data_IF_386775807086
#
_entry.id   IF_386775807086
#
_cell.length_a   1.000
_cell.length_b   1.000
_cell.length_c   1.000
_cell.angle_alpha   90.00
_cell.angle_beta   90.00
_cell.angle_gamma   90.00
#
_symmetry.space_group_name_H-M   'P 1'
#
loop_
_entity.id
_entity.type
_entity.pdbx_description
1 polymer ?
#
# COMPACT_ATOMS: atom_id res chain seq x y z
N UNK A 1 1.73 -4.39 17.18
CA UNK A 1 2.39 -3.54 15.92
C UNK A 1 1.74 -2.66 15.25
N UNK A 2 1.76 -1.60 15.19
CA UNK A 2 1.32 -0.56 14.34
C UNK A 2 1.90 0.06 12.94
N UNK A 3 1.35 -0.20 11.81
CA UNK A 3 2.55 -0.38 10.47
C UNK A 3 2.20 1.19 10.08
N UNK A 4 2.82 1.99 9.08
CA UNK A 4 2.41 3.30 8.86
C UNK A 4 3.14 2.94 7.16
N UNK A 5 2.00 3.69 6.43
CA UNK A 5 2.64 3.64 5.09
C UNK A 5 2.40 4.86 4.57
N UNK A 6 4.15 4.80 4.35
CA UNK A 6 4.65 6.51 4.36
C UNK A 6 4.76 6.37 2.54
N UNK A 7 4.51 7.98 2.22
CA UNK A 7 4.84 8.25 0.53
C UNK A 7 5.62 8.26 0.03
N UNK A 8 7.01 7.98 0.50
CA UNK A 8 8.13 7.94 -0.26
C UNK A 8 8.66 9.10 -1.13
N UNK A 9 10.04 8.92 -1.39
CA UNK A 9 10.71 10.19 -2.03
C UNK A 9 9.67 10.15 -4.12
N UNK A 10 9.19 9.09 -4.38
CA UNK A 10 8.32 9.40 -5.81
C UNK A 10 7.02 9.86 -5.43
N UNK A 11 6.79 10.35 -4.60
CA UNK A 11 5.50 10.67 -4.65
C UNK A 11 5.08 12.04 -5.65
N UNK A 12 6.07 12.72 -5.69
CA UNK A 12 6.14 14.11 -6.80
C UNK A 12 5.24 13.52 -8.35
N UNK A 13 6.22 12.05 -8.61
CA UNK A 13 5.97 11.46 -9.82
C UNK A 13 4.78 10.96 -10.00
N UNK A 14 3.83 10.45 -8.79
CA UNK A 14 2.45 10.29 -9.07
C UNK A 14 1.18 11.54 -8.79
N UNK A 15 1.39 12.65 -8.73
CA UNK A 15 0.93 13.89 -9.29
C UNK A 15 0.38 14.42 -10.99
N UNK A 16 -1.01 14.35 -11.21
CA UNK A 16 -1.30 15.08 -9.92
C UNK A 16 -2.73 13.99 -8.53
N UNK A 17 -2.63 13.35 -9.11
CA UNK A 17 -3.33 11.78 -8.19
C UNK A 17 -3.11 12.14 -6.63
N UNK A 18 -1.87 12.58 -6.21
CA UNK A 18 -1.61 12.36 -4.71
C UNK A 18 -1.50 13.87 -4.08
N UNK A 19 -2.35 14.92 -4.80
CA UNK A 19 -2.40 16.40 -4.56
C UNK A 19 -3.09 16.40 -3.40
N UNK A 20 -4.50 15.99 -2.86
CA UNK A 20 -5.12 15.69 -2.07
C UNK A 20 -5.52 14.65 -1.48
N UNK A 21 -4.48 13.44 -1.45
CA UNK A 21 -4.42 12.46 -0.83
C UNK A 21 -3.15 12.42 -0.17
N UNK A 22 -2.74 10.95 0.43
CA UNK A 22 -1.48 10.03 0.39
C UNK A 22 -1.45 9.03 -0.83
N UNK A 23 -0.63 8.76 -1.18
CA UNK A 23 -0.03 7.92 -2.01
C UNK A 23 -0.79 6.12 -1.36
N UNK A 24 -0.91 6.00 0.16
CA UNK A 24 -1.73 5.33 0.60
C UNK A 24 -2.90 5.01 0.24
N UNK A 25 -3.77 5.88 -0.49
CA UNK A 25 -5.23 6.39 -0.63
C UNK A 25 -6.09 6.34 -2.20
N UNK A 26 -4.36 5.98 -3.32
CA UNK A 26 -4.81 5.61 -4.52
C UNK A 26 -5.91 4.11 -4.84
N UNK A 27 -6.54 4.43 -5.44
CA UNK A 27 -6.99 3.35 -6.17
C UNK A 27 -6.65 2.25 -6.96
N UNK A 28 -6.74 1.29 -6.57
CA UNK A 28 -6.27 0.54 -8.08
C UNK A 28 -7.16 -1.18 -7.97
N UNK A 29 -7.59 -1.79 -9.05
CA UNK A 29 -8.61 -2.17 -8.78
C UNK A 29 -9.56 -1.97 -8.15
N UNK A 30 -10.06 -2.78 -7.48
CA UNK A 30 -11.32 -2.70 -6.13
C UNK A 30 -11.13 -1.96 -4.83
N UNK A 31 -10.18 -1.33 -4.62
CA UNK A 31 -9.85 -1.01 -3.28
C UNK A 31 -8.53 -0.03 -3.54
N UNK A 32 -8.37 0.87 -2.38
CA UNK A 32 -7.27 1.13 -2.33
C UNK A 32 -5.75 0.44 -1.65
N UNK A 33 -4.41 1.33 -1.92
CA UNK A 33 -3.33 0.42 -1.36
C UNK A 33 -3.71 0.43 0.13
N UNK A 34 -3.95 1.11 0.94
CA UNK A 34 -4.11 0.83 2.17
C UNK A 34 -5.02 -0.01 2.12
N UNK A 35 -6.12 -0.77 1.94
CA UNK A 35 -7.46 -1.17 2.50
C UNK A 35 -6.74 -2.76 1.87
N UNK A 36 -5.80 -2.39 1.25
CA UNK A 36 -5.32 -4.17 0.33
C UNK A 36 -3.99 -4.48 2.04
N UNK A 37 -3.70 -3.34 2.51
CA UNK A 37 -2.29 -3.52 2.86
C UNK A 37 -2.87 -3.82 4.51
N UNK A 38 -4.55 -3.56 4.86
CA UNK A 38 -5.14 -3.61 5.58
C UNK A 38 -5.45 -5.06 5.95
N UNK A 39 -6.02 -5.32 5.03
CA UNK A 39 -6.47 -7.21 4.37
C UNK A 39 -5.39 -8.17 4.75
N UNK A 40 -4.42 -7.86 4.27
CA UNK A 40 -3.00 -8.80 4.41
C UNK A 40 -2.52 -8.87 5.67
N UNK A 41 -2.71 -7.61 6.39
CA UNK A 41 -2.40 -7.42 7.95
C UNK A 41 -3.48 -7.85 9.01
N UNK A 42 -4.94 -7.78 8.19
CA UNK A 42 -5.88 -8.06 9.32
C UNK A 42 -5.53 -6.84 10.50
N UNK A 43 -5.24 -5.61 10.25
CA UNK A 43 -4.88 -4.92 11.13
C UNK A 43 -5.10 -3.45 10.06
N UNK A 44 -5.31 -2.63 10.99
CA UNK A 44 -5.38 -0.73 10.60
C UNK A 44 -3.82 -0.49 10.22
N UNK A 45 -4.00 0.46 9.24
CA UNK A 45 -2.59 1.23 9.04
C UNK A 45 -2.74 2.77 9.41
N UNK A 46 -1.72 3.30 9.34
CA UNK A 46 -1.89 4.93 9.59
C UNK A 46 -0.86 5.21 8.54
N UNK A 47 -0.94 6.89 7.61
CA UNK A 47 -0.24 7.33 6.84
C UNK A 47 0.71 8.21 7.01
N UNK A 48 1.81 7.86 6.57
CA UNK A 48 3.02 9.50 6.84
C UNK A 48 2.76 9.67 5.67
N UNK A 49 2.32 11.03 5.33
CA UNK A 49 2.58 12.18 3.90
C UNK A 49 2.59 13.42 4.26
N UNK A 50 2.91 14.50 3.17
CA UNK A 50 2.98 15.87 3.70
C UNK A 50 2.32 16.34 4.10
N UNK A 51 3.27 17.22 4.91
CA UNK A 51 2.60 18.08 6.06
C UNK A 51 1.48 18.89 5.87
N UNK A 52 0.93 19.15 4.20
CA UNK A 52 0.00 20.00 4.27
C UNK A 52 -1.49 19.18 4.13
N UNK A 53 -1.34 18.00 4.24
CA UNK A 53 -2.30 16.72 4.25
C UNK A 53 -2.46 16.12 5.30
N UNK A 54 -0.89 15.97 6.23
CA UNK A 54 -1.62 15.57 7.57
C UNK A 54 0.05 16.46 8.10
N UNK A 55 -0.58 17.50 9.02
CA UNK A 55 0.58 17.77 9.89
C UNK A 55 1.13 17.38 11.01
N UNK A 56 0.68 16.18 11.44
CA UNK A 56 1.50 15.23 12.65
C UNK A 56 1.65 14.08 12.15
N UNK A 57 3.25 13.76 12.11
CA UNK A 57 3.27 12.47 11.81
C UNK A 57 3.10 11.63 12.91
N UNK A 58 1.92 9.87 13.02
CA UNK A 58 1.38 9.20 13.67
C UNK A 58 2.75 8.71 14.24
N UNK A 59 2.50 7.77 15.52
CA UNK A 59 3.52 6.93 16.16
C UNK A 59 3.29 5.71 15.34
N UNK A 60 4.04 4.89 15.23
CA UNK A 60 4.06 3.66 14.79
C UNK A 60 5.21 2.37 14.87
N UNK A 61 5.39 1.61 14.68
CA UNK A 61 6.93 0.34 14.93
C UNK A 61 7.47 0.47 13.72
N UNK A 62 6.36 0.14 12.80
CA UNK A 62 7.15 -0.13 11.25
C UNK A 62 6.72 0.47 10.46
N UNK A 63 7.28 1.12 9.13
CA UNK A 63 6.85 1.74 7.84
C UNK A 63 6.94 1.12 7.15
N UNK A 64 6.27 0.92 5.70
CA UNK A 64 6.57 0.61 4.68
C UNK A 64 5.80 1.45 3.58
N UNK A 65 6.70 1.32 2.42
CA UNK A 65 6.51 2.33 1.56
C UNK A 65 5.01 2.10 0.57
N UNK A 66 3.97 2.98 0.61
CA UNK A 66 2.62 2.77 0.38
C UNK A 66 2.77 2.71 -0.73
N UNK A 67 3.51 2.91 -1.94
CA UNK A 67 3.34 2.42 -3.98
C UNK A 67 3.59 1.35 -3.42
N UNK A 68 4.28 0.45 -3.02
CA UNK A 68 4.33 -1.16 -3.06
C UNK A 68 3.09 -1.83 -2.59
N UNK A 69 2.58 -2.46 -3.92
CA UNK A 69 1.96 -3.79 -3.68
C UNK A 69 2.07 -4.59 -2.53
N UNK A 70 1.18 -5.16 -1.60
CA UNK A 70 1.31 -6.10 -0.64
C UNK A 70 1.71 -7.30 -1.65
N UNK A 71 2.48 -7.86 -0.68
CA UNK A 71 2.54 -9.15 -1.03
C UNK A 71 2.93 -10.27 -0.15
N UNK A 72 2.49 -11.37 0.16
CA UNK A 72 3.29 -12.56 1.08
C UNK A 72 4.67 -12.16 1.30
N UNK A 73 5.30 -12.05 0.30
CA UNK A 73 6.78 -12.57 0.76
C UNK A 73 7.54 -11.07 1.43
N UNK A 74 6.96 -9.95 0.77
CA UNK A 74 7.23 -8.49 1.45
C UNK A 74 6.97 -8.60 2.81
N UNK A 75 5.61 -8.89 2.95
CA UNK A 75 5.04 -9.23 4.48
C UNK A 75 6.15 -10.03 5.47
N UNK A 76 6.20 -11.55 4.90
CA UNK A 76 7.14 -11.82 5.59
C UNK A 76 8.63 -11.21 5.82
N UNK A 77 9.16 -10.87 4.94
CA UNK A 77 10.58 -9.82 5.13
C UNK A 77 10.40 -8.83 6.20
N UNK A 78 9.30 -7.95 6.14
CA UNK A 78 8.91 -6.92 7.01
C UNK A 78 8.64 -7.33 8.46
N UNK A 79 8.12 -8.86 8.28
CA UNK A 79 8.09 -8.90 9.39
C UNK A 79 9.12 -9.53 10.73
N UNK A 80 10.59 -10.02 9.71
CA UNK A 80 11.33 -10.72 10.28
C UNK A 80 12.48 -9.25 10.87
N UNK A 81 12.06 -8.00 10.05
CA UNK A 81 12.99 -6.75 10.45
C UNK A 81 13.04 -6.75 12.07
N UNK A 82 14.16 -6.33 12.12
CA UNK A 82 14.63 -5.69 14.01
C UNK A 82 14.82 -4.72 13.98
N UNK A 83 14.65 -4.26 15.43
CA UNK A 83 14.50 -2.52 15.65
C UNK A 83 15.89 -1.73 14.91
N UNK A 84 16.00 -0.80 14.17
CA UNK A 84 16.88 -0.64 13.12
C UNK A 84 17.54 -1.14 12.20
N UNK A 85 16.65 -1.81 11.72
CA UNK A 85 16.94 -2.10 9.88
C UNK A 85 15.93 -1.93 9.49
N UNK A 86 16.50 -1.45 8.22
CA UNK A 86 15.60 -1.19 7.08
C UNK A 86 15.64 -2.39 5.65
N UNK A 87 15.28 -2.33 4.77
CA UNK A 87 14.25 -3.09 3.58
C UNK A 87 14.63 -2.26 2.13
N UNK A 88 15.92 -2.81 1.91
CA UNK A 88 16.10 -2.06 0.23
C UNK A 88 16.13 -2.68 -0.81
N UNK A 89 15.30 -2.39 -2.14
CA UNK A 89 14.99 -2.63 -3.46
C UNK A 89 15.31 -2.04 -4.14
N UNK A 90 16.31 -2.41 -5.07
CA UNK A 90 17.08 -1.94 -6.14
C UNK A 90 17.41 -0.24 -5.75
N UNK A 91 17.94 -0.35 -4.42
CA UNK A 91 18.65 1.43 -3.77
C UNK A 91 17.31 2.17 -3.50
N UNK A 92 16.07 1.51 -3.38
CA UNK A 92 14.57 1.92 -2.94
C UNK A 92 14.65 1.92 -1.86
N UNK A 93 13.97 2.52 -0.23
CA UNK A 93 13.87 2.01 0.78
C UNK A 93 12.13 1.65 0.29
N UNK A 94 11.92 0.35 0.96
CA UNK A 94 10.44 -0.35 0.93
C UNK A 94 10.04 -0.15 2.28
N UNK A 95 11.21 -0.60 3.16
CA UNK A 95 10.63 -0.72 4.79
C UNK A 95 11.01 -0.29 6.11
N UNK A 96 10.92 -0.23 7.19
CA UNK A 96 12.37 0.56 7.78
C UNK A 96 11.35 0.01 9.27
N UNK A 97 12.14 -0.52 10.26
CA UNK A 97 11.35 -0.86 11.87
C UNK A 97 12.40 0.51 12.86
N UNK A 98 11.30 0.90 13.37
CA UNK A 98 11.52 1.94 14.26
C UNK A 98 10.55 3.20 14.07
N UNK A 99 10.65 4.09 15.36
CA UNK A 99 10.04 4.81 15.64
C UNK A 99 10.32 6.49 15.17
N UNK A 100 11.03 6.43 14.15
CA UNK A 100 11.13 7.87 13.66
C UNK A 100 11.39 8.01 12.64
N UNK A 101 11.04 9.13 11.68
CA UNK A 101 10.48 9.76 10.30
C UNK A 101 10.87 8.61 8.88
N UNK A 102 10.34 9.04 8.07
CA UNK A 102 10.98 8.34 6.99
C UNK A 102 11.79 8.74 5.62
N UNK A 103 12.49 10.02 6.62
CA UNK A 103 13.24 10.52 6.47
C UNK A 103 14.84 10.04 6.04
N UNK A 104 16.03 9.74 4.89
CA UNK A 104 16.76 9.30 4.63
C UNK A 104 18.07 10.16 5.63
N UNK A 105 18.14 10.82 6.86
CA UNK A 105 18.75 11.66 7.51
C UNK A 105 19.11 10.82 8.44
N UNK A 106 17.35 10.51 9.28
CA UNK A 106 17.00 9.41 10.36
C UNK A 106 16.86 8.21 10.31
N UNK A 107 17.50 7.59 8.94
CA UNK A 107 17.44 6.13 9.02
C UNK A 107 18.91 5.91 8.12
N UNK A 108 19.70 6.77 8.30
CA UNK A 108 21.19 6.95 8.01
C UNK A 108 22.20 5.54 8.53
N UNK A 109 21.36 5.22 9.88
CA UNK A 109 22.10 4.62 10.55
C UNK A 109 21.64 3.31 10.62
N UNK A 110 20.98 3.05 10.11
CA UNK A 110 19.86 1.81 9.97
C UNK A 110 20.83 0.75 9.35
N UNK A 111 20.36 -0.86 9.52
CA UNK A 111 21.30 -1.69 8.94
C UNK A 111 20.25 -2.05 7.71
N UNK A 112 21.06 -2.01 6.85
CA UNK A 112 20.94 -1.80 4.94
C UNK A 112 20.18 -3.86 5.15
N UNK A 113 19.18 -4.47 4.82
CA UNK A 113 18.56 -5.57 4.47
C UNK A 113 18.28 -5.42 2.74
N UNK A 114 18.75 -6.65 1.98
CA UNK A 114 18.49 -6.72 0.53
C UNK A 114 17.07 -7.57 0.28
N UNK A 115 16.22 -6.73 -0.24
CA UNK A 115 15.31 -7.53 -0.72
C UNK A 115 15.22 -8.02 -2.12
N UNK A 116 15.18 -9.01 -2.17
CA UNK A 116 15.94 -9.49 -3.86
C UNK A 116 14.50 -9.77 -4.35
N UNK A 117 13.43 -10.33 -3.76
CA UNK A 117 12.27 -10.81 -4.27
C UNK A 117 11.01 -9.48 -5.46
N UNK A 118 10.82 -10.47 -6.35
CA UNK A 118 10.01 -9.56 -7.12
C UNK A 118 8.51 -8.68 -6.57
N UNK A 119 9.44 -7.68 -6.80
CA UNK A 119 8.05 -6.27 -6.16
C UNK A 119 7.38 -5.59 -7.18
N UNK A 120 6.41 -4.93 -7.75
CA UNK A 120 5.23 -4.21 -7.91
C UNK A 120 5.28 -3.00 -7.21
N UNK A 121 5.79 -1.79 -7.66
CA UNK A 121 6.04 -0.70 -7.18
C UNK A 121 4.90 0.34 -8.04
N UNK A 122 3.97 1.70 -7.39
CA UNK A 122 3.48 2.49 -8.22
C UNK A 122 4.12 3.63 -8.76
N UNK A 123 5.15 3.67 -9.31
CA UNK A 123 6.05 4.80 -9.95
C UNK A 123 5.65 6.13 -10.18
N UNK A 124 4.36 5.65 -11.46
CA UNK A 124 3.58 6.70 -12.14
C UNK A 124 2.34 6.91 -12.54
N UNK A 125 1.31 7.68 -12.94
CA UNK A 125 0.01 7.26 -12.50
C UNK A 125 -0.07 6.06 -13.92
N UNK A 126 0.59 5.80 -14.51
CA UNK A 126 0.19 5.15 -16.04
C UNK A 126 0.30 3.71 -15.17
N UNK A 127 1.20 3.10 -14.32
CA UNK A 127 1.41 2.29 -13.70
C UNK A 127 -0.41 1.27 -12.68
N UNK A 128 -0.55 2.31 -12.17
CA UNK A 128 -1.89 2.18 -12.25
C UNK A 128 -3.06 1.18 -12.91
N UNK A 129 -2.76 2.13 -14.25
CA UNK A 129 -3.46 1.59 -15.60
C UNK A 129 -2.85 0.25 -16.14
N UNK A 130 -1.37 0.00 -15.80
CA UNK A 130 -0.92 -1.57 -16.31
C UNK A 130 -1.25 -2.29 -15.36
N UNK A 131 -1.04 -2.03 -14.20
CA UNK A 131 -1.66 -3.11 -13.37
C UNK A 131 -2.88 -3.38 -12.72
N UNK A 132 -3.58 -2.64 -13.24
CA UNK A 132 -5.24 -2.99 -12.98
C UNK A 132 -5.67 -4.17 -13.27
N UNK A 133 -5.54 -4.49 -14.32
CA UNK A 133 -6.10 -5.92 -14.66
C UNK A 133 -6.11 -6.93 -13.98
N UNK A 134 -4.32 -7.37 -13.81
CA UNK A 134 -3.84 -7.83 -12.56
C UNK A 134 -4.93 -8.00 -11.25
N UNK A 135 -4.50 -6.92 -10.87
CA UNK A 135 -4.90 -6.28 -9.37
C UNK A 135 -6.89 -6.78 -9.08
N UNK A 136 -7.10 -6.23 -10.45
CA UNK A 136 -8.54 -6.75 -10.42
C UNK A 136 -8.97 -8.47 -10.15
N UNK A 137 -8.34 -8.85 -10.97
CA UNK A 137 -8.39 -10.36 -10.96
C UNK A 137 -7.85 -11.15 -9.74
N UNK A 138 -7.00 -10.34 -8.95
CA UNK A 138 -6.29 -10.73 -7.44
C UNK A 138 -7.72 -10.17 -6.81
N UNK A 139 -8.38 -9.38 -6.89
CA UNK A 139 -9.44 -8.53 -6.39
C UNK A 139 -10.65 -9.74 -6.37
N UNK A 140 -11.43 -10.13 -7.30
CA UNK A 140 -11.94 -10.99 -7.71
C UNK A 140 -12.14 -11.96 -6.52
N UNK A 141 -10.98 -12.82 -6.01
CA UNK A 141 -11.16 -13.61 -4.83
C UNK A 141 -11.47 -13.68 -3.48
N UNK A 142 -11.10 -11.82 -3.58
CA UNK A 142 -11.46 -11.44 -1.85
C UNK A 142 -13.05 -10.72 -1.73
N UNK A 143 -13.58 -11.01 -3.00
CA UNK A 143 -14.98 -10.03 -3.28
C UNK A 143 -15.78 -11.62 -3.33
N UNK A 144 -15.44 -12.13 -3.87
CA UNK A 144 -16.73 -13.65 -4.33
C UNK A 144 -17.12 -14.60 -2.76
N UNK A 145 -16.13 -14.01 -1.81
CA UNK A 145 -16.54 -14.71 0.00
C UNK A 145 -17.67 -14.08 0.23
N UNK A 146 -17.68 -12.69 0.07
CA UNK A 146 -18.26 -11.41 0.91
C UNK A 146 -19.34 -11.36 0.94
N UNK A 147 -20.57 -11.44 -0.66
CA UNK A 147 -21.68 -11.22 -0.57
C UNK A 147 -22.47 -11.62 -1.39
N UNK A 148 -23.53 -12.64 -0.91
CA UNK A 148 -24.70 -12.54 -2.32
C UNK A 148 -25.76 -11.29 -1.96
N UNK A 149 -25.04 -10.04 -2.15
CA UNK A 149 -26.12 -9.17 -2.19
C UNK A 149 -27.27 -9.12 -3.25
N UNK A 150 -28.61 -8.79 -2.76
CA UNK A 150 -29.45 -8.78 -3.59
C UNK A 150 -29.73 -7.73 -3.68
N UNK A 151 -29.61 -7.18 -5.16
CA UNK A 151 -29.78 -6.34 -5.97
C UNK A 151 -30.90 -5.67 -5.10
N UNK A 152 -30.50 -4.09 -4.82
CA UNK A 152 -31.94 -3.07 -4.31
C UNK A 152 -32.56 -2.74 -5.45
N UNK A 153 -34.31 -2.98 -4.88
CA UNK A 153 -35.36 -3.24 -5.61
C UNK A 153 -34.96 -1.79 -6.65
N UNK A 154 -34.18 -0.62 -6.34
CA UNK A 154 -34.08 0.60 -7.22
C UNK A 154 -33.36 -0.21 -8.69
N UNK A 155 -32.42 -0.91 -8.65
CA UNK A 155 -31.59 -1.57 -9.40
C UNK A 155 -32.61 -2.82 -10.66
N UNK A 156 -32.46 -2.21 -11.91
CA UNK A 156 -32.83 -3.47 -13.20
C UNK A 156 -31.53 -4.06 -13.54
N UNK A 157 -31.97 -5.61 -13.64
CA UNK A 157 -30.88 -6.55 -14.39
C UNK A 157 -31.21 -7.17 -15.72
N UNK A 158 -30.48 -7.00 -16.53
CA UNK A 158 -30.76 -7.04 -17.86
C UNK A 158 -29.90 -7.83 -18.29
N UNK A 159 -30.25 -9.26 -18.67
CA UNK A 159 -29.36 -10.35 -19.52
C UNK A 159 -29.92 -11.27 -18.62
N UNK A 160 -28.91 -12.64 -19.05
CA UNK A 160 -28.94 -13.63 -18.36
C UNK A 160 -27.98 -14.01 -16.84
N UNK A 161 -26.70 -13.35 -17.18
CA UNK A 161 -25.63 -13.72 -16.21
C UNK A 161 -26.22 -13.12 -15.03
N UNK A 162 -26.13 -14.09 -13.92
CA UNK A 162 -25.87 -13.69 -12.42
C UNK A 162 -25.05 -12.77 -12.06
N UNK A 163 -25.97 -11.42 -10.91
CA UNK A 163 -25.17 -10.17 -10.65
C UNK A 163 -24.57 -10.59 -9.21
N UNK A 164 -23.37 -10.77 -9.43
CA UNK A 164 -22.39 -10.96 -8.18
C UNK A 164 -22.10 -9.95 -6.90
#
# INVERSE_FOLDING_TARGET
MRICLFDGPNRTDLLPLVYTRPVAHLLIGGMTLADRWERLLRSSVVTETASYLQPKTPSFDVAILAACLPSIELLQAVQQLKDGQKLIHNDMLIAFKGTTSSTSEALSAFEEIDFSQPLTIIRYPWDLFSHNTRVICDDVSFFSDSHKNTLHDSNQHFGQHPVL
#
